data_IF_123553902968
#
_entry.id   IF_123553902968
#
_cell.length_a   1.000
_cell.length_b   1.000
_cell.length_c   1.000
_cell.angle_alpha   90.00
_cell.angle_beta   90.00
_cell.angle_gamma   90.00
#
_symmetry.space_group_name_H-M   'P 1'
#
loop_
_entity.id
_entity.type
_entity.pdbx_description
1 polymer ?
#
# COMPACT_ATOMS: atom_id res chain seq x y z
N UNK A 1 4.06 1.05 10.24
CA UNK A 1 4.84 0.46 9.10
C UNK A 1 6.32 1.10 8.99
N UNK A 2 6.29 2.29 7.83
CA UNK A 2 7.44 2.20 6.90
C UNK A 2 8.25 3.01 7.96
N UNK A 3 7.39 3.50 8.73
CA UNK A 3 8.80 4.40 10.27
C UNK A 3 9.49 3.24 10.62
N UNK A 4 8.63 1.94 11.26
CA UNK A 4 9.12 0.94 12.16
C UNK A 4 10.09 0.14 11.22
N UNK A 5 9.85 0.26 10.20
CA UNK A 5 10.95 -0.77 9.28
C UNK A 5 12.16 -0.41 8.94
N UNK A 6 12.28 1.28 9.14
CA UNK A 6 13.40 2.23 8.65
C UNK A 6 13.69 1.86 10.41
N UNK A 7 13.63 2.21 11.39
CA UNK A 7 13.86 1.96 12.99
C UNK A 7 14.54 0.80 12.84
N UNK A 8 13.76 -1.03 12.34
CA UNK A 8 14.13 -2.11 12.45
C UNK A 8 15.46 -2.22 11.26
N UNK A 9 15.80 -1.66 10.41
CA UNK A 9 16.77 -1.77 9.33
C UNK A 9 18.05 -0.97 10.18
N UNK A 10 17.84 0.36 10.51
CA UNK A 10 18.70 0.97 11.39
C UNK A 10 19.35 0.23 12.37
N UNK A 11 18.71 -0.42 12.99
CA UNK A 11 19.38 -0.94 14.32
C UNK A 11 19.89 -1.97 14.12
N UNK A 12 20.11 -2.56 12.85
CA UNK A 12 20.69 -3.84 12.10
C UNK A 12 21.61 -3.36 11.24
N UNK A 13 21.77 -2.04 11.04
CA UNK A 13 22.64 -1.46 10.42
C UNK A 13 23.04 -1.89 9.27
N UNK A 14 22.04 -2.48 8.27
CA UNK A 14 21.82 -2.38 6.81
C UNK A 14 21.78 -1.77 5.81
N UNK A 15 22.20 -1.31 4.85
CA UNK A 15 22.38 -0.47 3.89
C UNK A 15 20.97 -0.48 3.31
N UNK A 16 20.31 0.60 2.75
CA UNK A 16 19.18 0.86 2.78
C UNK A 16 18.66 1.79 1.60
N UNK A 17 17.96 1.86 0.63
CA UNK A 17 17.21 2.75 -0.17
C UNK A 17 16.07 3.29 0.89
N UNK A 18 15.79 4.78 1.21
CA UNK A 18 14.45 4.77 1.77
C UNK A 18 13.31 4.81 0.74
N UNK A 19 12.33 4.79 2.12
CA UNK A 19 10.58 4.43 0.94
C UNK A 19 10.44 5.77 0.48
N UNK A 20 10.35 5.10 -0.78
CA UNK A 20 9.78 5.76 -2.28
C UNK A 20 8.28 5.41 -1.90
N UNK A 21 7.57 6.71 -2.12
CA UNK A 21 6.06 6.56 -2.47
C UNK A 21 6.25 6.57 -3.91
N UNK A 22 5.69 5.39 -4.38
CA UNK A 22 4.91 5.26 -5.99
C UNK A 22 3.55 5.78 -5.82
N UNK A 23 3.71 6.62 -7.53
CA UNK A 23 2.25 7.27 -7.49
C UNK A 23 0.89 6.15 -6.78
N UNK A 24 0.26 7.18 -6.29
CA UNK A 24 -1.27 6.35 -5.57
C UNK A 24 -1.92 6.02 -7.17
N UNK A 25 -2.30 4.12 -7.44
CA UNK A 25 -2.99 4.34 -8.38
C UNK A 25 -4.68 4.77 -7.94
N UNK A 26 -5.54 5.16 -8.63
CA UNK A 26 -6.78 5.85 -8.24
C UNK A 26 -7.65 4.61 -9.00
N UNK A 27 -8.43 3.89 -8.98
CA UNK A 27 -9.38 3.22 -9.52
C UNK A 27 -10.64 4.10 -9.66
N UNK A 28 -11.12 4.23 -10.15
CA UNK A 28 -12.59 4.96 -10.16
C UNK A 28 -13.54 4.04 -10.85
N UNK A 29 -14.55 3.58 -10.53
CA UNK A 29 -16.42 2.91 -11.02
C UNK A 29 -16.88 3.70 -11.20
N UNK A 30 -17.71 4.29 -12.03
CA UNK A 30 -18.80 4.75 -12.00
C UNK A 30 -19.67 3.85 -12.69
N UNK A 31 -20.79 3.53 -11.73
CA UNK A 31 -22.02 2.94 -11.98
C UNK A 31 -23.87 3.40 -11.82
N UNK A 32 -24.36 3.06 -12.62
CA UNK A 32 -25.92 3.40 -12.37
C UNK A 32 -26.29 3.09 -11.16
N UNK A 33 -26.84 3.77 -10.35
CA UNK A 33 -27.67 3.38 -9.29
C UNK A 33 -28.55 2.49 -8.75
N UNK A 34 -29.79 2.83 -10.13
CA UNK A 34 -30.75 2.03 -10.52
C UNK A 34 -30.39 0.45 -11.30
N UNK A 35 -30.71 -0.51 -11.24
CA UNK A 35 -30.48 -1.60 -11.59
C UNK A 35 -31.46 -1.53 -13.13
N UNK A 36 -32.67 -1.07 -13.26
CA UNK A 36 -33.22 -1.22 -13.77
C UNK A 36 -32.93 0.56 -14.88
N UNK A 37 -33.52 0.05 -16.64
CA UNK A 37 -33.60 0.88 -17.05
C UNK A 37 -34.35 2.24 -17.05
N UNK A 38 -35.66 1.99 -15.52
CA UNK A 38 -36.35 3.40 -15.60
C UNK A 38 -35.80 4.56 -14.33
N UNK A 39 -36.46 5.13 -14.35
CA UNK A 39 -36.53 6.48 -13.36
C UNK A 39 -35.29 7.46 -13.88
N UNK A 40 -34.73 8.05 -12.80
CA UNK A 40 -33.63 9.38 -13.28
C UNK A 40 -32.74 9.04 -13.42
N UNK A 41 -31.77 9.59 -14.06
CA UNK A 41 -30.34 9.29 -14.52
C UNK A 41 -29.60 9.79 -13.20
N UNK A 42 -29.54 8.73 -12.66
CA UNK A 42 -28.39 8.90 -11.03
C UNK A 42 -27.61 7.98 -11.19
N UNK A 43 -26.01 8.46 -11.36
CA UNK A 43 -24.92 7.86 -11.09
C UNK A 43 -24.03 7.53 -9.73
N UNK A 44 -23.22 6.51 -9.35
CA UNK A 44 -22.55 6.34 -7.99
C UNK A 44 -21.09 6.39 -8.85
N UNK A 45 -19.98 6.95 -7.67
CA UNK A 45 -18.81 7.06 -8.62
C UNK A 45 -18.42 5.98 -6.96
N UNK A 46 -17.32 5.27 -7.53
CA UNK A 46 -16.68 4.61 -6.50
C UNK A 46 -15.33 4.80 -6.31
N UNK A 47 -14.34 5.36 -6.09
CA UNK A 47 -12.78 4.88 -5.74
C UNK A 47 -12.28 4.29 -4.56
N UNK A 48 -11.11 3.53 -4.91
CA UNK A 48 -9.88 3.17 -4.54
C UNK A 48 -8.86 3.84 -4.99
N UNK A 49 -8.45 3.77 -3.58
CA UNK A 49 -6.91 4.73 -3.72
C UNK A 49 -5.73 3.46 -3.16
N UNK A 50 -5.25 2.50 -4.01
CA UNK A 50 -3.98 1.95 -3.70
C UNK A 50 -2.85 2.49 -3.46
N UNK A 51 -2.64 2.92 -1.96
CA UNK A 51 -0.98 3.11 -1.57
C UNK A 51 -0.02 2.71 -1.64
N UNK A 52 0.86 2.58 -2.76
CA UNK A 52 2.28 1.71 -2.25
C UNK A 52 3.29 2.81 -2.80
N UNK A 53 4.51 1.73 -1.50
CA UNK A 53 5.68 2.44 -0.77
C UNK A 53 6.53 1.25 -1.24
N UNK A 54 7.36 1.43 -1.47
CA UNK A 54 8.80 0.55 -1.87
C UNK A 54 9.86 0.64 -1.21
N UNK A 55 10.71 -0.16 -0.50
CA UNK A 55 11.76 -0.16 0.21
C UNK A 55 12.53 -1.05 0.00
N UNK A 56 13.79 -0.57 -0.41
CA UNK A 56 14.87 -1.45 -0.90
C UNK A 56 16.12 -1.87 0.12
N UNK A 57 16.28 -2.75 0.41
CA UNK A 57 16.75 -3.44 1.63
C UNK A 57 18.36 -4.57 0.97
N UNK A 58 19.39 -4.01 1.02
CA UNK A 58 20.48 -5.03 0.74
C UNK A 58 20.96 -5.89 1.85
N UNK A 59 20.69 -7.14 2.03
CA UNK A 59 20.87 -8.49 2.81
C UNK A 59 20.33 -9.24 2.81
N UNK A 60 20.97 -10.50 3.32
CA UNK A 60 20.17 -11.76 3.39
C UNK A 60 19.15 -12.00 3.06
N UNK A 61 18.43 -12.88 3.08
CA UNK A 61 16.57 -13.30 2.76
C UNK A 61 16.53 -13.57 4.50
N UNK A 62 16.97 -14.44 5.34
CA UNK A 62 16.46 -14.90 6.62
C UNK A 62 16.52 -13.41 7.45
N UNK A 63 17.69 -12.10 7.19
CA UNK A 63 17.32 -10.88 7.93
C UNK A 63 16.41 -10.24 7.81
N UNK A 64 15.99 -10.41 6.48
CA UNK A 64 14.54 -9.75 5.73
C UNK A 64 13.08 -10.27 6.47
N UNK A 65 13.39 -11.14 6.31
CA UNK A 65 11.77 -12.31 6.82
C UNK A 65 11.68 -12.02 8.66
N UNK A 66 13.00 -11.63 9.21
CA UNK A 66 12.64 -11.55 10.52
C UNK A 66 12.54 -10.17 10.96
N UNK A 67 12.63 -9.40 9.89
CA UNK A 67 12.01 -7.67 10.06
C UNK A 67 10.69 -7.71 9.37
N UNK A 68 10.42 -8.39 8.63
CA UNK A 68 9.04 -8.18 7.50
C UNK A 68 7.92 -9.05 9.00
N UNK A 69 8.44 -10.30 9.95
CA UNK A 69 7.30 -10.70 10.26
C UNK A 69 6.83 -9.95 11.59
N UNK A 70 7.52 -9.02 12.20
CA UNK A 70 6.94 -8.46 13.48
C UNK A 70 6.23 -6.99 13.14
N UNK A 71 5.77 -6.41 11.65
CA UNK A 71 4.88 -5.34 10.89
C UNK A 71 3.78 -5.64 10.42
N UNK A 72 3.24 -6.92 10.00
CA UNK A 72 2.23 -6.80 9.89
C UNK A 72 1.21 -6.80 10.31
N UNK A 73 0.78 -5.57 10.61
CA UNK A 73 -0.69 -5.16 11.08
C UNK A 73 -1.63 -5.32 10.15
N UNK A 74 -2.64 -6.36 10.17
CA UNK A 74 -4.00 -6.21 9.87
C UNK A 74 -4.95 -5.43 9.90
N UNK A 75 -5.04 -4.11 9.28
CA UNK A 75 -6.27 -3.29 9.11
C UNK A 75 -6.90 -3.15 8.06
#
# INVERSE_FOLDING_TARGET
VCADLICGAKDKSLKMKGPVRIPTKVLQITTRKAPCGEGTSTWDGFELRIHKRVVDLFSSAEVVKQIASITIDFF
#
